data_IF_152300829445
#
_entry.id   IF_152300829445
#
_cell.length_a   1.000
_cell.length_b   1.000
_cell.length_c   1.000
_cell.angle_alpha   90.00
_cell.angle_beta   90.00
_cell.angle_gamma   90.00
#
_symmetry.space_group_name_H-M   'P 1'
#
loop_
_entity.id
_entity.type
_entity.pdbx_description
1 polymer ?
#
# COMPACT_ATOMS: atom_id res chain seq x y z
N UNK A 1 -30.80 -35.91 -7.53
CA UNK A 1 -30.55 -34.49 -7.91
C UNK A 1 -29.46 -33.68 -6.06
N UNK A 2 -28.31 -33.88 -6.76
CA UNK A 2 -26.86 -33.00 -5.99
C UNK A 2 -25.82 -32.68 -6.59
N UNK A 3 -25.75 -32.21 -7.47
CA UNK A 3 -24.46 -31.80 -8.64
C UNK A 3 -23.90 -30.79 -8.86
N UNK A 4 -25.23 -30.08 -8.26
CA UNK A 4 -24.91 -28.71 -9.43
C UNK A 4 -24.47 -27.30 -7.94
N UNK A 5 -24.70 -27.73 -6.46
CA UNK A 5 -23.44 -26.53 -5.77
C UNK A 5 -22.18 -26.18 -5.96
N UNK A 6 -21.78 -27.73 -6.16
CA UNK A 6 -20.25 -27.69 -5.65
C UNK A 6 -19.46 -26.81 -7.14
N UNK A 7 -19.90 -26.57 -8.46
CA UNK A 7 -19.34 -25.71 -8.89
C UNK A 7 -19.55 -24.07 -8.78
N UNK A 8 -20.58 -23.64 -8.25
CA UNK A 8 -20.60 -22.52 -8.10
C UNK A 8 -19.61 -21.36 -7.04
N UNK A 9 -19.29 -22.43 -6.30
CA UNK A 9 -18.01 -22.31 -5.17
C UNK A 9 -16.68 -21.97 -6.07
N UNK A 10 -16.44 -22.96 -7.15
CA UNK A 10 -15.29 -22.17 -8.04
C UNK A 10 -15.35 -21.00 -8.60
N UNK A 11 -16.28 -21.37 -9.62
CA UNK A 11 -17.04 -19.61 -10.38
C UNK A 11 -16.44 -18.66 -9.23
N UNK A 12 -16.98 -18.34 -8.27
CA UNK A 12 -17.24 -16.79 -7.28
C UNK A 12 -15.31 -17.06 -6.80
N UNK A 13 -15.15 -18.16 -7.07
CA UNK A 13 -13.82 -17.94 -6.08
C UNK A 13 -12.71 -17.41 -6.97
N UNK A 14 -12.99 -17.44 -8.61
CA UNK A 14 -12.08 -17.33 -9.62
C UNK A 14 -11.97 -16.15 -9.87
N UNK A 15 -13.60 -15.35 -9.97
CA UNK A 15 -13.84 -14.00 -10.21
C UNK A 15 -13.40 -13.21 -9.20
N UNK A 16 -13.20 -13.75 -7.53
CA UNK A 16 -12.97 -12.40 -6.93
C UNK A 16 -11.12 -12.80 -7.33
N UNK A 17 -10.73 -13.96 -7.39
CA UNK A 17 -9.24 -13.76 -8.02
C UNK A 17 -8.85 -12.82 -9.06
N UNK A 18 -9.49 -12.94 -10.05
CA UNK A 18 -9.11 -11.76 -11.47
C UNK A 18 -9.86 -10.44 -11.09
N UNK A 19 -10.75 -10.56 -10.39
CA UNK A 19 -11.01 -8.86 -9.84
C UNK A 19 -9.39 -7.94 -9.28
N UNK A 20 -8.95 -9.32 -7.91
CA UNK A 20 -7.87 -8.82 -7.22
C UNK A 20 -7.18 -8.36 -7.93
N UNK A 21 -6.44 -9.06 -9.13
CA UNK A 21 -5.61 -9.16 -10.12
C UNK A 21 -5.59 -7.98 -10.89
N UNK A 22 -6.91 -7.42 -11.19
CA UNK A 22 -7.48 -6.39 -12.29
C UNK A 22 -7.19 -5.34 -11.42
N UNK A 23 -7.48 -5.30 -10.19
CA UNK A 23 -7.13 -3.86 -9.12
C UNK A 23 -5.93 -3.44 -8.94
N UNK A 24 -5.06 -4.37 -8.67
CA UNK A 24 -3.51 -4.58 -8.63
C UNK A 24 -2.81 -3.95 -10.09
N UNK A 25 -3.09 -4.65 -11.26
CA UNK A 25 -3.07 -3.60 -12.49
C UNK A 25 -3.29 -2.50 -12.70
N UNK A 26 -4.74 -2.23 -12.07
CA UNK A 26 -5.04 -1.07 -12.34
C UNK A 26 -4.52 -0.10 -11.35
N UNK A 27 -4.06 -0.26 -10.25
CA UNK A 27 -2.91 0.61 -9.64
C UNK A 27 -1.27 0.57 -10.05
N UNK A 28 -1.01 -0.39 -10.60
CA UNK A 28 -0.04 -0.10 -11.19
C UNK A 28 -0.09 0.49 -12.81
N UNK A 29 -0.61 0.50 -12.97
CA UNK A 29 -0.99 1.51 -14.72
C UNK A 29 -0.95 2.92 -14.03
N UNK A 30 -1.88 3.46 -13.42
CA UNK A 30 -1.46 4.39 -12.74
C UNK A 30 -0.47 5.07 -12.50
N UNK A 31 0.81 4.01 -11.51
CA UNK A 31 1.61 4.58 -10.98
C UNK A 31 3.04 4.59 -12.00
N UNK A 32 2.59 3.84 -13.29
CA UNK A 32 3.31 3.67 -13.90
C UNK A 32 2.85 5.01 -15.39
N UNK A 33 1.96 5.34 -15.44
CA UNK A 33 1.56 6.55 -16.14
C UNK A 33 2.08 7.80 -15.72
N UNK A 34 2.50 8.21 -14.09
CA UNK A 34 3.34 8.92 -13.46
C UNK A 34 4.85 8.01 -13.52
N UNK A 35 5.45 8.63 -15.04
CA UNK A 35 6.52 8.22 -14.71
C UNK A 35 7.61 9.02 -14.00
N UNK A 36 8.49 8.11 -13.00
CA UNK A 36 9.16 8.13 -11.77
C UNK A 36 10.01 9.64 -11.85
N UNK A 37 9.77 10.35 -13.11
CA UNK A 37 10.40 11.77 -12.83
C UNK A 37 9.21 12.79 -12.88
N UNK A 38 8.38 12.84 -13.32
CA UNK A 38 7.15 13.71 -13.19
C UNK A 38 6.49 13.71 -11.27
N UNK A 39 7.41 12.72 -10.55
CA UNK A 39 7.22 12.56 -9.02
C UNK A 39 7.60 13.21 -8.04
N UNK A 40 8.46 14.12 -8.93
CA UNK A 40 9.46 15.16 -7.72
C UNK A 40 8.43 16.64 -7.86
N UNK A 41 8.16 17.08 -8.98
CA UNK A 41 6.96 17.60 -9.43
C UNK A 41 5.47 17.80 -8.53
N UNK A 42 5.01 16.82 -8.78
CA UNK A 42 3.79 16.24 -8.02
C UNK A 42 3.82 16.25 -6.53
N UNK A 43 4.91 16.22 -6.09
CA UNK A 43 5.38 16.42 -4.70
C UNK A 43 5.46 17.86 -4.09
N UNK A 44 5.84 18.59 -4.90
CA UNK A 44 6.16 19.88 -5.03
C UNK A 44 5.01 20.99 -4.19
N UNK A 45 4.22 20.74 -4.59
CA UNK A 45 2.50 21.42 -4.47
C UNK A 45 2.34 21.64 -2.77
N UNK A 46 3.10 23.11 -2.32
CA UNK A 46 2.36 23.27 -1.03
C UNK A 46 0.84 23.39 -0.89
N UNK A 47 0.20 22.58 0.12
CA UNK A 47 -0.93 21.82 0.45
C UNK A 47 -1.77 22.78 1.31
N UNK A 48 -2.84 23.16 1.19
CA UNK A 48 -3.76 23.79 2.40
C UNK A 48 -4.02 23.61 3.69
N UNK A 49 -3.86 24.22 4.47
CA UNK A 49 -3.99 23.46 5.84
C UNK A 49 -4.72 22.38 6.13
N UNK A 50 -6.39 22.40 5.40
CA UNK A 50 -7.61 22.09 6.02
C UNK A 50 -7.24 20.79 5.09
N UNK A 51 -6.16 20.63 3.96
CA UNK A 51 -6.22 19.46 2.84
C UNK A 51 -5.23 18.68 3.42
N UNK A 52 -4.06 19.26 4.14
CA UNK A 52 -3.12 18.52 5.09
C UNK A 52 -4.17 16.99 6.44
N UNK A 53 -4.96 17.86 6.31
CA UNK A 53 -6.18 16.35 7.09
C UNK A 53 -6.75 15.89 6.11
N UNK A 54 -7.03 16.21 4.86
CA UNK A 54 -7.97 14.85 3.72
C UNK A 54 -6.61 14.39 3.70
N UNK A 55 -5.04 14.62 3.36
CA UNK A 55 -4.20 13.70 2.96
C UNK A 55 -3.33 13.21 3.63
N UNK A 56 -3.45 13.18 5.23
CA UNK A 56 -3.27 12.31 6.44
C UNK A 56 -4.40 11.09 6.46
N UNK A 57 -5.85 11.27 6.01
CA UNK A 57 -7.07 10.60 6.18
C UNK A 57 -6.96 10.06 4.84
N UNK A 58 -6.47 10.20 3.32
CA UNK A 58 -5.79 9.32 2.39
C UNK A 58 -4.71 8.33 2.61
N UNK A 59 -3.67 8.73 3.63
CA UNK A 59 -2.19 7.71 3.51
C UNK A 59 -3.21 6.67 4.77
N UNK A 60 -3.94 7.21 5.76
CA UNK A 60 -4.34 5.56 6.74
C UNK A 60 -4.89 5.16 5.93
N UNK A 61 -5.97 5.24 5.08
CA UNK A 61 -6.82 4.43 3.90
C UNK A 61 -5.85 3.79 3.10
N UNK A 62 -4.63 4.50 2.26
CA UNK A 62 -4.05 3.77 1.42
C UNK A 62 -3.35 3.19 2.31
N UNK A 63 -2.12 3.12 3.79
CA UNK A 63 -1.70 2.34 4.39
C UNK A 63 -2.82 1.16 4.75
N UNK A 64 -3.96 0.91 5.23
CA UNK A 64 -4.75 -0.03 5.38
C UNK A 64 -5.25 -0.72 4.56
N UNK A 65 -5.30 -0.67 3.46
CA UNK A 65 -5.69 -1.38 2.30
C UNK A 65 -4.30 -1.88 2.04
N UNK A 66 -3.25 -1.62 2.08
CA UNK A 66 -1.86 -1.86 1.84
C UNK A 66 -1.56 -2.41 2.90
N UNK A 67 -1.72 -2.51 4.03
CA UNK A 67 -1.30 -3.56 5.14
C UNK A 67 -2.69 -4.77 5.09
N UNK A 68 -3.56 -5.15 4.72
CA UNK A 68 -4.50 -5.77 4.20
C UNK A 68 -3.63 -6.72 2.93
N UNK A 69 -3.33 -6.57 1.69
CA UNK A 69 -2.80 -6.72 1.23
C UNK A 69 -1.18 -7.38 0.99
N UNK A 70 -0.49 -6.97 2.90
CA UNK A 70 0.59 -7.87 3.28
C UNK A 70 0.20 -8.96 3.81
N UNK A 71 -1.02 -8.96 5.05
CA UNK A 71 -1.71 -9.56 5.69
C UNK A 71 -1.98 -11.25 4.56
N UNK A 72 -3.04 -10.77 3.63
CA UNK A 72 -2.92 -11.57 2.66
C UNK A 72 -1.23 -12.51 1.84
N UNK A 73 -0.45 -11.77 1.31
CA UNK A 73 0.95 -12.43 1.13
C UNK A 73 1.47 -13.05 2.57
N UNK A 74 1.15 -12.55 3.55
CA UNK A 74 1.66 -13.40 4.76
C UNK A 74 1.40 -14.76 4.72
N UNK A 75 0.09 -14.57 4.48
CA UNK A 75 -0.44 -16.46 4.82
C UNK A 75 -0.16 -17.35 3.12
N UNK A 76 0.06 -17.00 1.87
CA UNK A 76 0.42 -17.04 0.71
C UNK A 76 2.01 -17.70 0.80
N UNK A 77 2.86 -16.64 1.62
CA UNK A 77 4.23 -16.78 1.80
C UNK A 77 4.21 -17.74 3.27
N UNK A 78 3.56 -18.17 4.01
CA UNK A 78 3.42 -19.31 5.00
C UNK A 78 3.09 -20.63 4.40
N UNK A 79 2.18 -20.28 3.34
CA UNK A 79 1.86 -21.78 2.84
C UNK A 79 2.51 -22.58 2.25
N UNK A 80 3.96 -21.69 1.67
CA UNK A 80 5.06 -22.29 0.82
C UNK A 80 5.68 -22.88 1.71
N UNK A 81 6.08 -22.49 2.81
CA UNK A 81 7.32 -23.32 3.39
C UNK A 81 8.59 -23.21 3.22
N UNK A 82 8.81 -21.46 2.72
CA UNK A 82 10.03 -21.09 2.36
C UNK A 82 10.94 -20.34 2.91
N UNK A 83 11.79 -20.72 3.30
CA UNK A 83 12.63 -19.60 4.10
C UNK A 83 13.48 -18.41 3.07
N UNK A 84 13.53 -18.31 1.85
CA UNK A 84 13.91 -17.11 1.64
C UNK A 84 12.68 -16.38 1.33
N UNK A 85 11.33 -16.82 0.65
CA UNK A 85 10.23 -15.72 0.83
C UNK A 85 9.68 -15.21 2.09
N UNK A 86 10.39 -15.92 3.21
CA UNK A 86 9.86 -15.33 4.69
C UNK A 86 10.48 -13.94 4.89
N UNK A 87 11.96 -14.49 4.59
CA UNK A 87 12.80 -13.24 4.79
C UNK A 87 12.54 -12.52 4.23
N UNK A 88 12.06 -12.38 2.99
CA UNK A 88 11.72 -10.96 1.95
C UNK A 88 10.53 -10.40 2.58
N UNK A 89 9.37 -11.29 2.67
CA UNK A 89 8.32 -10.84 3.33
C UNK A 89 8.51 -10.01 4.68
N UNK A 90 9.01 -10.40 5.69
CA UNK A 90 9.83 -9.62 7.01
C UNK A 90 10.98 -8.37 6.45
N UNK A 91 11.32 -8.70 5.90
CA UNK A 91 11.63 -7.05 4.63
C UNK A 91 10.93 -6.29 4.51
N UNK A 92 10.09 -6.61 3.55
CA UNK A 92 8.84 -5.75 3.12
C UNK A 92 8.13 -5.61 4.32
N UNK A 93 7.84 -6.21 5.29
CA UNK A 93 6.41 -5.57 6.75
C UNK A 93 7.43 -4.55 7.12
N UNK A 94 8.94 -4.47 7.41
CA UNK A 94 9.68 -3.50 7.85
C UNK A 94 9.30 -2.16 7.31
N UNK A 95 9.29 -1.98 5.62
CA UNK A 95 8.69 -0.70 5.06
C UNK A 95 7.46 -0.76 5.49
N UNK A 96 6.56 -1.25 5.37
CA UNK A 96 5.20 -0.99 5.59
C UNK A 96 5.11 -0.44 7.17
N UNK A 97 5.85 -0.57 8.13
CA UNK A 97 6.15 -0.06 9.28
C UNK A 97 6.62 1.42 9.34
N UNK A 98 7.93 1.31 8.30
CA UNK A 98 8.58 2.54 7.91
C UNK A 98 7.46 3.49 7.75
N UNK A 99 6.07 3.11 6.65
CA UNK A 99 5.59 3.55 5.95
C UNK A 99 4.25 3.99 7.50
N UNK A 100 4.14 3.21 8.16
CA UNK A 100 3.23 3.49 9.08
C UNK A 100 3.58 4.51 10.33
N UNK A 101 4.87 4.81 10.60
CA UNK A 101 6.14 5.24 11.29
C UNK A 101 5.76 6.78 10.69
N UNK A 102 6.08 6.82 9.86
CA UNK A 102 5.88 7.98 8.61
C UNK A 102 4.45 8.80 8.79
N UNK A 103 3.30 7.61 8.67
CA UNK A 103 2.76 8.82 8.69
C UNK A 103 1.47 8.97 9.94
N UNK A 104 2.14 8.36 11.38
CA UNK A 104 2.08 8.58 12.39
C UNK A 104 3.02 10.28 12.76
N UNK A 105 4.12 10.30 12.38
CA UNK A 105 4.95 11.77 12.47
C UNK A 105 3.76 12.50 11.85
N UNK A 106 3.10 12.46 10.41
CA UNK A 106 2.29 13.29 9.91
C UNK A 106 1.00 13.76 11.09
N UNK A 107 0.59 13.03 11.88
CA UNK A 107 -0.87 13.34 12.84
C UNK A 107 0.07 13.79 13.57
N UNK A 108 0.82 13.51 14.37
CA UNK A 108 1.62 14.40 15.54
C UNK A 108 2.12 15.48 15.27
N UNK A 109 2.85 16.01 13.82
CA UNK A 109 3.02 17.26 13.19
C UNK A 109 1.83 18.17 13.59
N UNK A 110 0.66 17.63 12.61
CA UNK A 110 -0.47 18.40 12.91
C UNK A 110 -1.49 18.62 14.36
N UNK A 111 -1.51 17.46 14.96
CA UNK A 111 -1.93 17.92 16.54
C UNK A 111 -0.98 19.07 17.51
N UNK A 112 0.09 18.87 16.76
CA UNK A 112 1.40 19.60 17.41
C UNK A 112 0.90 20.84 16.96
N UNK A 113 0.06 21.44 15.88
CA UNK A 113 -0.16 22.57 15.11
C UNK A 113 1.81 23.14 14.47
N UNK A 114 2.40 22.45 14.07
CA UNK A 114 3.55 22.43 13.78
C UNK A 114 3.12 23.79 12.63
N UNK A 115 4.64 24.12 11.79
CA UNK A 115 4.45 24.77 11.00
C UNK A 115 4.03 24.31 9.55
N UNK A 116 2.92 24.74 8.39
CA UNK A 116 2.50 24.45 7.46
C UNK A 116 3.66 23.37 6.42
N UNK A 117 4.46 23.92 6.63
CA UNK A 117 5.95 23.74 5.21
C UNK A 117 6.16 22.52 6.24
N UNK A 118 6.20 21.90 7.39
CA UNK A 118 7.36 21.15 8.44
C UNK A 118 6.04 19.80 7.86
N UNK A 119 4.75 20.23 8.06
CA UNK A 119 3.46 19.02 8.04
C UNK A 119 3.73 18.97 6.53
N UNK A 120 4.10 19.82 5.70
CA UNK A 120 3.92 19.36 4.33
C UNK A 120 5.19 18.50 3.95
N UNK A 121 6.24 18.83 4.24
CA UNK A 121 7.44 17.67 3.94
C UNK A 121 7.26 16.48 4.86
N UNK A 122 6.37 16.14 5.78
CA UNK A 122 6.18 15.26 6.66
C UNK A 122 5.43 14.25 5.81
N UNK A 123 4.30 14.52 5.14
CA UNK A 123 3.33 14.07 4.29
C UNK A 123 3.95 13.57 3.18
N UNK A 124 5.17 14.06 2.29
CA UNK A 124 5.76 13.87 1.14
C UNK A 124 6.62 12.84 1.79
N UNK A 125 7.01 12.67 2.81
CA UNK A 125 7.71 11.44 3.59
C UNK A 125 7.43 9.77 3.59
N UNK A 126 5.72 10.63 4.26
CA UNK A 126 4.95 9.16 4.49
C UNK A 126 4.83 8.60 3.30
N UNK A 127 4.10 9.58 2.15
CA UNK A 127 3.78 8.93 0.65
C UNK A 127 4.76 8.05 0.35
N UNK A 128 5.98 9.01 0.31
CA UNK A 128 7.29 8.02 -0.16
C UNK A 128 7.58 7.16 0.30
N UNK A 129 7.28 6.70 2.05
CA UNK A 129 7.54 5.73 2.79
C UNK A 129 6.40 4.55 2.33
N UNK A 130 5.54 4.81 2.16
CA UNK A 130 3.89 3.87 1.46
C UNK A 130 4.25 3.71 0.02
N UNK A 131 4.73 4.28 -0.56
CA UNK A 131 5.15 3.86 -2.09
C UNK A 131 6.23 2.74 -1.92
N UNK A 132 7.04 2.40 -1.24
CA UNK A 132 8.41 1.95 -1.11
C UNK A 132 7.74 0.55 -0.53
N UNK A 133 7.01 0.62 0.47
CA UNK A 133 6.02 -0.35 1.13
C UNK A 133 5.35 -1.28 -0.27
N UNK A 134 4.71 -0.40 -0.89
CA UNK A 134 3.88 -0.68 -1.55
C UNK A 134 4.93 -2.14 -3.17
N UNK A 135 5.86 -1.17 -3.03
CA UNK A 135 6.54 -1.52 -3.88
C UNK A 135 7.32 -3.08 -3.93
N UNK A 136 7.81 -3.19 -2.60
CA UNK A 136 8.90 -4.01 -1.73
C UNK A 136 7.80 -4.94 -1.69
N UNK A 137 6.23 -5.11 -1.37
CA UNK A 137 4.90 -5.84 -1.64
C UNK A 137 5.06 -6.52 -2.83
N UNK A 138 4.87 -5.90 -4.11
CA UNK A 138 4.46 -6.07 -5.26
C UNK A 138 5.95 -7.03 -5.53
N UNK A 139 6.90 -6.88 -5.59
CA UNK A 139 8.51 -7.79 -5.76
C UNK A 139 8.48 -8.70 -5.24
N UNK A 140 7.91 -9.28 -3.59
CA UNK A 140 7.53 -10.16 -3.19
C UNK A 140 6.52 -11.17 -3.89
N UNK A 141 5.53 -10.41 -3.97
CA UNK A 141 4.78 -11.10 -4.65
C UNK A 141 4.95 -11.67 -6.45
N UNK A 142 5.70 -10.84 -7.07
CA UNK A 142 6.25 -11.41 -8.48
C UNK A 142 7.43 -12.47 -8.07
N UNK A 143 7.79 -13.04 -6.72
CA UNK A 143 8.66 -14.14 -6.43
C UNK A 143 7.53 -15.38 -6.14
N UNK A 144 6.07 -14.94 -5.59
CA UNK A 144 5.22 -16.08 -5.31
C UNK A 144 4.98 -16.55 -6.77
#
# INVERSE_FOLDING_TARGET
MRRSRINMFKLTSMTISILGILLIIGTVLVFAYIGVDAISEAISGSVDRGSQYDELAKLQSDYSALKVQYDDAKKEVYRRNNDNLTKTYLNAEIELVKAKSAIDDVNSALVTDKPKEEVDERIKTARYQLQVAAQALDDLRRRL
#
